data_IF_756794015837
#
_entry.id   IF_756794015837
#
_cell.length_a   1.000
_cell.length_b   1.000
_cell.length_c   1.000
_cell.angle_alpha   90.00
_cell.angle_beta   90.00
_cell.angle_gamma   90.00
#
_symmetry.space_group_name_H-M   'P 1'
#
loop_
_entity.id
_entity.type
_entity.pdbx_description
1 polymer ?
#
# COMPACT_ATOMS: atom_id res chain seq x y z
N UNK A 1 -5.74 -21.73 23.35
CA UNK A 1 -5.60 -21.69 22.20
C UNK A 1 -6.56 -21.52 20.92
N UNK A 2 -7.42 -22.35 21.25
CA UNK A 2 -8.87 -22.11 19.93
C UNK A 2 -8.91 -20.28 20.16
N UNK A 3 -8.21 -19.49 20.56
CA UNK A 3 -8.97 -18.26 20.69
C UNK A 3 -7.97 -16.96 19.95
N UNK A 4 -6.80 -17.82 19.87
CA UNK A 4 -5.66 -17.50 18.89
C UNK A 4 -5.51 -17.99 17.56
N UNK A 5 -6.60 -19.13 17.48
CA UNK A 5 -7.00 -19.75 15.97
C UNK A 5 -7.26 -18.83 15.69
N UNK A 6 -8.52 -18.82 15.90
CA UNK A 6 -9.85 -17.74 16.04
C UNK A 6 -9.39 -16.33 15.32
N UNK A 7 -8.48 -15.81 16.33
CA UNK A 7 -7.80 -14.30 15.52
C UNK A 7 -6.87 -14.45 14.57
N UNK A 8 -6.10 -15.90 14.39
CA UNK A 8 -5.15 -16.18 12.94
C UNK A 8 -6.23 -16.05 12.12
N UNK A 9 -6.97 -17.09 12.08
CA UNK A 9 -8.61 -17.02 11.50
C UNK A 9 -9.32 -15.82 10.28
N UNK A 10 -8.91 -15.27 11.78
CA UNK A 10 -10.11 -13.82 10.79
C UNK A 10 -9.18 -12.88 10.42
N UNK A 11 -7.39 -12.75 11.07
CA UNK A 11 -6.96 -11.71 10.02
C UNK A 11 -6.24 -12.72 8.85
N UNK A 12 -6.21 -13.99 8.42
CA UNK A 12 -5.68 -14.24 7.50
C UNK A 12 -6.93 -14.07 6.37
N UNK A 13 -8.51 -14.47 6.84
CA UNK A 13 -9.31 -14.41 5.86
C UNK A 13 -9.16 -12.40 5.68
N UNK A 14 -9.45 -11.82 6.11
CA UNK A 14 -9.22 -10.22 5.71
C UNK A 14 -8.35 -9.70 4.88
N UNK A 15 -7.26 -10.53 5.31
CA UNK A 15 -6.01 -10.43 4.38
C UNK A 15 -6.77 -10.89 2.75
N UNK A 16 -6.73 -12.39 2.87
CA UNK A 16 -7.38 -12.49 1.36
C UNK A 16 -8.52 -11.69 1.13
N UNK A 17 -9.23 -11.19 1.71
CA UNK A 17 -10.44 -9.94 0.98
C UNK A 17 -9.53 -8.75 0.14
N UNK A 18 -8.60 -8.48 1.53
CA UNK A 18 -8.03 -7.36 0.67
C UNK A 18 -7.04 -7.68 -0.50
N UNK A 19 -6.65 -8.73 -0.60
CA UNK A 19 -5.79 -9.09 -1.49
C UNK A 19 -7.02 -9.58 -2.85
N UNK A 20 -8.06 -10.25 -2.79
CA UNK A 20 -8.99 -10.54 -3.70
C UNK A 20 -9.49 -8.86 -4.36
N UNK A 21 -10.42 -8.16 -4.22
CA UNK A 21 -10.44 -7.00 -4.25
C UNK A 21 -10.04 -5.44 -5.87
N UNK A 22 -8.62 -6.04 -6.48
CA UNK A 22 -7.98 -6.03 -7.14
C UNK A 22 -7.18 -4.56 -6.75
N UNK A 23 -6.60 -5.03 -5.60
CA UNK A 23 -5.64 -3.88 -4.87
C UNK A 23 -4.21 -3.54 -5.14
N UNK A 24 -3.72 -4.31 -6.58
CA UNK A 24 -2.39 -4.59 -6.69
C UNK A 24 -2.07 -3.77 -8.14
N UNK A 25 -3.37 -3.78 -8.98
CA UNK A 25 -3.60 -3.51 -10.59
C UNK A 25 -4.74 -2.52 -10.66
N UNK A 26 -4.51 -0.91 -10.26
CA UNK A 26 -5.64 -0.48 -10.46
C UNK A 26 -6.31 -0.14 -12.07
N UNK A 27 -7.20 0.60 -12.05
CA UNK A 27 -8.06 0.63 -12.97
C UNK A 27 -7.33 1.17 -14.49
N UNK A 28 -7.28 0.97 -15.47
CA UNK A 28 -7.00 0.98 -16.63
C UNK A 28 -7.96 2.97 -16.74
N UNK A 29 -7.07 3.95 -17.24
CA UNK A 29 -7.66 5.36 -17.53
C UNK A 29 -6.75 5.27 -18.90
N UNK A 30 -7.60 5.73 -19.77
CA UNK A 30 -7.03 6.54 -20.79
C UNK A 30 -7.17 7.97 -21.36
N UNK A 31 -5.98 8.75 -21.57
CA UNK A 31 -6.07 9.95 -21.68
C UNK A 31 -5.34 10.26 -22.99
N UNK A 32 -6.03 11.02 -23.75
CA UNK A 32 -4.59 11.36 -25.06
C UNK A 32 -4.56 10.51 -25.74
N UNK A 33 -4.99 9.32 -26.03
CA UNK A 33 -4.51 8.07 -26.65
C UNK A 33 -3.98 7.30 -25.64
N UNK A 34 -3.09 8.00 -24.91
CA UNK A 34 -2.43 6.72 -23.53
C UNK A 34 -3.25 6.39 -22.43
N UNK A 35 -3.03 4.79 -22.84
CA UNK A 35 -4.19 3.77 -21.79
C UNK A 35 -2.82 3.92 -20.36
N UNK A 36 -3.13 4.64 -19.10
CA UNK A 36 -2.18 4.22 -17.93
C UNK A 36 -3.07 2.98 -16.98
N UNK A 37 -2.28 2.16 -16.27
CA UNK A 37 -2.72 1.22 -15.19
C UNK A 37 -1.72 1.59 -14.00
N UNK A 38 -2.29 1.82 -13.21
CA UNK A 38 -1.66 2.49 -11.77
C UNK A 38 -1.07 1.24 -10.88
N UNK A 39 0.08 0.88 -11.05
CA UNK A 39 0.32 -0.20 -9.75
C UNK A 39 0.78 0.12 -8.50
N UNK A 40 0.34 -0.45 -7.83
CA UNK A 40 0.25 0.11 -5.87
C UNK A 40 0.76 -1.55 -5.35
N UNK A 41 1.38 -1.26 -4.33
CA UNK A 41 1.91 -2.45 -3.46
C UNK A 41 1.15 -2.19 -1.70
N UNK A 42 0.43 -3.08 -1.19
CA UNK A 42 -0.08 -3.60 -0.24
C UNK A 42 0.68 -4.33 0.71
N UNK A 43 0.74 -4.25 1.95
CA UNK A 43 1.45 -4.80 2.78
C UNK A 43 0.87 -4.40 4.60
N UNK A 44 0.78 -6.08 5.22
CA UNK A 44 0.31 -5.31 6.51
C UNK A 44 1.15 -6.37 7.67
N UNK A 45 1.43 -5.75 8.65
CA UNK A 45 2.32 -6.15 9.58
C UNK A 45 1.25 -6.82 10.83
N UNK A 46 1.63 -7.54 11.63
CA UNK A 46 0.97 -7.95 12.79
C UNK A 46 2.02 -8.26 14.12
N UNK A 47 2.04 -8.10 15.24
CA UNK A 47 2.63 -8.29 16.14
C UNK A 47 1.88 -8.82 17.69
N UNK A 48 2.25 -9.85 18.11
CA UNK A 48 1.73 -10.25 19.60
C UNK A 48 3.02 -10.49 20.48
N UNK A 49 2.74 -10.03 22.10
CA UNK A 49 3.42 -10.02 23.15
C UNK A 49 2.49 -10.11 24.02
N UNK A 50 3.28 -11.00 25.25
CA UNK A 50 2.97 -11.33 26.61
C UNK A 50 4.04 -11.90 27.21
N UNK A 51 3.45 -11.00 28.98
CA UNK A 51 4.34 -11.48 30.21
C UNK A 51 3.57 -12.40 31.22
N UNK A 52 4.13 -13.28 31.91
CA UNK A 52 3.67 -13.61 33.30
C UNK A 52 4.57 -13.34 34.48
N UNK A 53 4.16 -13.15 35.99
CA UNK A 53 4.96 -12.91 36.50
C UNK A 53 4.51 -12.89 38.15
N UNK A 54 5.36 -13.89 39.02
CA UNK A 54 4.99 -13.89 40.35
C UNK A 54 5.62 -13.02 41.43
N UNK A 55 4.84 -12.87 42.46
CA UNK A 55 5.51 -12.01 43.25
C UNK A 55 4.81 -11.74 44.67
N UNK A 56 5.24 -12.02 45.93
CA UNK A 56 4.85 -11.82 47.66
C UNK A 56 4.41 -10.76 47.90
N UNK A 57 3.14 -10.74 47.33
CA UNK A 57 2.12 -9.82 48.35
C UNK A 57 2.15 -9.66 49.85
N UNK A 58 2.23 -7.93 50.51
CA UNK A 58 2.54 -8.05 51.68
C UNK A 58 2.28 -8.61 52.73
N UNK A 59 0.56 -9.38 52.26
CA UNK A 59 -0.40 -10.31 53.20
C UNK A 59 0.00 -11.69 53.08
N UNK A 60 1.86 -11.81 52.34
CA UNK A 60 1.99 -12.94 52.76
C UNK A 60 1.38 -13.81 51.45
N UNK A 61 0.94 -13.92 50.63
CA UNK A 61 -0.02 -14.23 49.43
C UNK A 61 0.61 -14.39 48.69
N UNK A 62 1.02 -15.50 47.72
CA UNK A 62 1.33 -15.67 46.49
C UNK A 62 0.65 -14.89 45.00
N UNK A 63 0.99 -13.49 44.66
CA UNK A 63 0.36 -12.81 43.20
C UNK A 63 1.15 -13.27 42.46
N UNK A 64 -0.26 -13.55 41.39
CA UNK A 64 0.28 -14.13 40.22
C UNK A 64 -0.37 -12.79 39.13
N UNK A 65 0.07 -12.50 38.31
CA UNK A 65 -0.18 -11.60 36.75
C UNK A 65 0.23 -12.29 35.50
N UNK A 66 -0.46 -11.94 34.55
CA UNK A 66 0.07 -12.20 33.29
C UNK A 66 -0.97 -10.89 32.52
N UNK A 67 0.10 -11.18 31.31
CA UNK A 67 -0.75 -9.74 30.31
C UNK A 67 -0.40 -9.65 29.19
N UNK A 68 -0.90 -9.63 28.53
CA UNK A 68 -0.81 -9.68 27.08
C UNK A 68 -1.28 -8.53 25.95
N UNK A 69 -0.89 -8.71 24.42
CA UNK A 69 -1.28 -7.51 23.74
C UNK A 69 -1.02 -8.01 22.37
N UNK A 70 -1.87 -7.63 21.36
CA UNK A 70 -1.66 -7.62 20.00
C UNK A 70 -1.89 -6.09 18.91
N UNK A 71 -0.79 -6.04 18.32
CA UNK A 71 -1.32 -4.93 17.16
C UNK A 71 -1.10 -5.58 15.68
N UNK A 72 -2.52 -4.75 14.92
CA UNK A 72 -1.85 -4.57 13.30
C UNK A 72 -1.82 -3.38 12.54
N UNK A 73 -1.26 -3.73 11.79
CA UNK A 73 -1.19 -2.73 10.38
C UNK A 73 -1.19 -2.51 8.86
N UNK A 74 -1.64 -2.14 8.25
CA UNK A 74 -1.81 -2.35 6.69
C UNK A 74 -1.57 -0.41 6.13
N UNK A 75 -1.13 -1.00 4.91
CA UNK A 75 -0.97 0.45 4.25
C UNK A 75 -0.97 0.01 2.79
N UNK A 76 -0.69 1.16 1.62
CA UNK A 76 -1.22 0.70 0.30
C UNK A 76 0.23 1.77 -0.17
N UNK A 77 0.85 1.73 -1.12
CA UNK A 77 1.40 2.58 -1.52
C UNK A 77 1.93 2.30 -3.29
N UNK A 78 1.71 3.46 -3.89
CA UNK A 78 1.69 3.94 -5.60
C UNK A 78 3.18 2.89 -5.74
N UNK A 79 3.66 2.44 -6.28
CA UNK A 79 5.18 1.57 -7.20
C UNK A 79 5.30 2.08 -8.49
N UNK A 80 4.20 1.88 -9.12
CA UNK A 80 4.84 2.45 -11.43
C UNK A 80 3.25 2.80 -11.34
N UNK A 81 3.20 2.85 -12.76
CA UNK A 81 2.62 3.28 -14.18
C UNK A 81 2.92 2.62 -15.09
N UNK A 82 1.87 1.74 -15.39
CA UNK A 82 1.93 1.04 -16.87
C UNK A 82 1.26 2.32 -17.49
N UNK A 83 2.22 2.52 -18.83
CA UNK A 83 1.63 3.38 -20.16
C UNK A 83 1.82 2.63 -21.56
N UNK A 84 0.77 2.71 -22.18
CA UNK A 84 0.41 2.00 -23.15
C UNK A 84 0.15 3.10 -24.30
N UNK A 85 0.66 2.95 -25.62
CA UNK A 85 -0.33 4.24 -26.33
C UNK A 85 0.94 3.78 -27.54
N UNK A 86 0.81 4.82 -28.64
CA UNK A 86 1.02 4.67 -30.12
C UNK A 86 2.87 3.97 -29.86
N UNK A 87 3.91 4.01 -29.28
CA UNK A 87 5.25 3.94 -29.15
C UNK A 87 4.95 2.60 -28.75
N UNK A 88 4.43 2.21 -27.78
CA UNK A 88 4.28 0.93 -27.23
C UNK A 88 3.84 0.78 -26.02
N UNK A 89 4.80 -0.07 -25.44
CA UNK A 89 3.96 -0.12 -23.35
C UNK A 89 5.16 0.10 -22.94
N UNK A 90 5.46 0.86 -21.65
CA UNK A 90 6.36 0.70 -20.98
C UNK A 90 6.30 1.21 -19.26
N UNK A 91 6.54 0.94 -18.50
CA UNK A 91 6.05 1.12 -16.60
C UNK A 91 7.71 2.14 -16.22
N UNK A 92 6.91 3.01 -15.84
CA UNK A 92 7.55 4.52 -15.28
C UNK A 92 7.59 4.06 -13.58
N UNK A 93 8.19 3.80 -13.16
CA UNK A 93 8.33 3.64 -11.21
C UNK A 93 8.22 5.10 -10.40
N UNK A 94 7.08 4.91 -9.56
CA UNK A 94 6.98 6.12 -8.79
C UNK A 94 7.60 5.98 -7.59
N UNK A 95 8.40 7.25 -7.59
CA UNK A 95 9.58 7.31 -6.81
C UNK A 95 8.95 8.76 -5.77
N UNK A 96 8.56 8.07 -4.82
CA UNK A 96 8.57 9.21 -3.55
C UNK A 96 6.93 9.09 -3.17
N UNK A 97 6.41 10.62 -2.33
CA UNK A 97 5.01 10.82 -2.32
C UNK A 97 3.75 10.93 -3.53
N UNK A 98 2.53 11.02 -2.79
CA UNK A 98 2.09 10.85 -4.02
C UNK A 98 1.98 12.22 -5.21
N UNK A 99 2.60 13.39 -4.63
CA UNK A 99 3.01 13.89 -5.93
C UNK A 99 4.23 14.13 -6.90
N UNK A 100 4.77 12.78 -6.65
CA UNK A 100 5.41 12.07 -8.06
C UNK A 100 4.55 12.00 -8.99
N UNK A 101 3.56 11.36 -9.14
CA UNK A 101 2.37 10.63 -9.32
C UNK A 101 1.82 11.74 -10.79
N UNK A 102 1.51 13.31 -9.43
CA UNK A 102 0.84 13.88 -10.51
C UNK A 102 1.92 14.59 -11.54
N UNK A 103 3.05 14.39 -10.98
CA UNK A 103 4.33 15.20 -11.89
C UNK A 103 4.60 14.23 -12.82
N UNK A 104 4.74 12.61 -12.57
CA UNK A 104 4.54 11.93 -13.97
C UNK A 104 3.85 11.82 -14.98
N UNK A 105 2.17 12.63 -14.25
CA UNK A 105 1.01 12.43 -15.41
C UNK A 105 1.23 13.78 -16.12
N UNK A 106 1.62 14.54 -16.12
CA UNK A 106 1.54 15.71 -16.30
C UNK A 106 2.99 15.91 -17.08
N UNK A 107 3.69 15.56 -16.84
CA UNK A 107 5.28 15.10 -18.10
C UNK A 107 4.34 14.41 -19.21
N UNK A 108 3.61 13.13 -19.18
CA UNK A 108 3.24 12.25 -19.88
C UNK A 108 2.14 13.32 -20.97
N UNK A 109 1.17 14.36 -20.09
CA UNK A 109 0.35 14.95 -20.79
C UNK A 109 1.47 16.21 -21.71
N UNK A 110 2.19 16.44 -20.66
CA UNK A 110 2.97 18.00 -21.55
C UNK A 110 4.01 17.23 -22.54
N UNK A 111 4.44 15.88 -23.04
CA UNK A 111 4.67 15.10 -23.57
C UNK A 111 4.26 15.34 -25.10
N UNK A 112 3.03 14.38 -25.07
CA UNK A 112 2.09 13.88 -26.04
C UNK A 112 1.46 15.32 -26.55
N UNK A 113 0.97 16.50 -26.10
CA UNK A 113 0.61 17.72 -26.64
C UNK A 113 1.55 17.65 -27.84
N UNK A 114 0.86 17.78 -29.27
CA UNK A 114 1.44 18.04 -30.46
C UNK A 114 1.64 19.75 -30.46
N UNK A 115 3.33 20.25 -30.36
CA UNK A 115 3.40 21.31 -30.16
C UNK A 115 2.90 22.62 -30.95
N UNK A 116 2.77 23.61 -29.87
CA UNK A 116 2.19 24.91 -30.28
C UNK A 116 3.04 26.14 -30.15
N UNK A 117 3.49 26.60 -31.16
CA UNK A 117 4.18 28.09 -31.60
C UNK A 117 5.82 28.32 -31.79
N UNK A 118 6.18 28.40 -32.65
CA UNK A 118 7.17 29.16 -33.08
C UNK A 118 7.90 30.20 -32.66
N UNK A 119 9.49 30.68 -32.89
CA UNK A 119 9.46 31.78 -32.84
C UNK A 119 9.30 33.47 -33.00
N UNK A 120 9.80 34.21 -32.36
CA UNK A 120 10.02 35.58 -32.62
C UNK A 120 10.80 36.34 -31.33
N UNK A 121 11.99 36.45 -31.77
CA UNK A 121 12.71 37.27 -33.35
C UNK A 121 13.55 38.22 -32.29
N UNK A 122 14.91 38.43 -32.81
CA UNK A 122 15.83 39.57 -32.85
C UNK A 122 17.39 39.21 -31.37
#
# INVERSE_FOLDING_TARGET
MEDVEKLLKTAMGEIERMLNTKTVVGEPMTIEGNTLIPLVSVGFGFGAGGGSGSGKMKSGDAGEGAGGGTAGGGGVKPVALIIINGEGVRMEPIKGAATSVLEKVADVIGKSAPGGGGKSGD
#
